data_IF_041095066306
#
_entry.id   IF_041095066306
#
_cell.length_a   1.000
_cell.length_b   1.000
_cell.length_c   1.000
_cell.angle_alpha   90.00
_cell.angle_beta   90.00
_cell.angle_gamma   90.00
#
_symmetry.space_group_name_H-M   'P 1'
#
loop_
_entity.id
_entity.type
_entity.pdbx_description
1 polymer ?
#
# COMPACT_ATOMS: atom_id res chain seq x y z
N UNK A 1 -23.25 -10.68 -21.14
CA UNK A 1 -22.52 -11.58 -20.06
C UNK A 1 -22.55 -11.36 -19.10
N UNK A 2 -22.68 -12.32 -17.97
CA UNK A 2 -22.09 -12.00 -16.27
C UNK A 2 -20.57 -11.18 -16.33
N UNK A 3 -20.33 -10.14 -15.89
CA UNK A 3 -19.26 -9.40 -15.44
C UNK A 3 -18.37 -10.39 -14.42
N UNK A 4 -17.31 -10.19 -15.32
CA UNK A 4 -16.15 -11.35 -14.44
C UNK A 4 -15.69 -10.97 -13.11
N UNK A 5 -15.58 -12.08 -12.43
CA UNK A 5 -15.01 -11.68 -10.80
C UNK A 5 -13.93 -11.42 -11.17
N UNK A 6 -13.75 -10.32 -10.00
CA UNK A 6 -12.32 -9.57 -9.97
C UNK A 6 -11.65 -9.52 -8.98
N UNK A 7 -10.47 -9.92 -8.50
CA UNK A 7 -9.91 -10.16 -7.27
C UNK A 7 -8.56 -9.48 -7.05
N UNK A 8 -8.91 -8.81 -5.48
CA UNK A 8 -7.81 -7.70 -5.43
C UNK A 8 -6.82 -8.41 -4.10
N UNK A 9 -5.70 -8.27 -3.90
CA UNK A 9 -5.20 -8.42 -2.50
C UNK A 9 -4.75 -7.16 -1.90
N UNK A 10 -4.96 -6.72 -0.58
CA UNK A 10 -4.31 -5.74 0.17
C UNK A 10 -3.73 -6.16 1.45
N UNK A 11 -2.40 -5.76 1.44
CA UNK A 11 -1.24 -5.66 2.36
C UNK A 11 -1.53 -4.90 3.70
N UNK A 12 -1.47 -5.05 4.96
CA UNK A 12 -1.74 -4.16 5.97
C UNK A 12 -3.47 -3.91 5.94
N UNK A 13 -3.92 -4.95 5.47
CA UNK A 13 -5.69 -5.00 5.67
C UNK A 13 -6.13 -4.13 6.64
N UNK A 14 -5.88 -4.89 7.53
CA UNK A 14 -6.38 -4.94 9.31
C UNK A 14 -6.53 -3.19 9.57
N UNK A 15 -6.14 -2.51 8.99
CA UNK A 15 -6.14 -0.82 9.84
C UNK A 15 -6.06 0.14 8.75
N UNK A 16 -6.47 1.33 8.93
CA UNK A 16 -5.72 2.62 8.09
C UNK A 16 -6.35 2.81 6.60
N UNK A 17 -5.36 3.52 6.05
CA UNK A 17 -5.44 3.12 4.79
C UNK A 17 -5.96 1.77 4.06
N UNK A 18 -5.02 0.62 5.07
CA UNK A 18 -5.42 -0.92 4.14
C UNK A 18 -6.22 -0.55 4.02
N UNK A 19 -7.20 -0.68 5.58
CA UNK A 19 -8.61 -1.27 5.40
C UNK A 19 -9.51 -0.56 4.53
N UNK A 20 -9.95 0.75 4.63
CA UNK A 20 -10.37 1.33 4.21
C UNK A 20 -10.51 1.07 2.23
N UNK A 21 -9.13 1.11 1.88
CA UNK A 21 -8.91 0.40 0.39
C UNK A 21 -9.35 -0.65 0.32
N UNK A 22 -9.51 -1.80 1.23
CA UNK A 22 -9.81 -3.25 1.11
C UNK A 22 -11.73 -2.94 0.93
N UNK A 23 -11.72 -2.47 1.91
CA UNK A 23 -13.55 -2.10 1.84
C UNK A 23 -14.00 -1.65 0.32
N UNK A 24 -13.56 -0.11 0.09
CA UNK A 24 -13.49 0.59 -1.15
C UNK A 24 -13.57 -0.28 -2.31
N UNK A 25 -12.54 -1.51 -2.30
CA UNK A 25 -12.12 -2.47 -3.61
C UNK A 25 -13.54 -3.24 -3.43
N UNK A 26 -14.03 -4.32 -2.41
CA UNK A 26 -15.09 -4.44 -2.06
C UNK A 26 -16.38 -4.37 -2.72
N UNK A 27 -16.61 -2.72 -1.99
CA UNK A 27 -17.88 -2.42 -2.67
C UNK A 27 -17.45 -1.96 -4.24
N UNK A 28 -16.71 -1.96 -4.45
CA UNK A 28 -16.52 -1.74 -6.35
C UNK A 28 -16.77 -2.95 -7.08
N UNK A 29 -16.79 -4.63 -6.45
CA UNK A 29 -17.28 -5.22 -6.77
C UNK A 29 -15.73 -6.80 -7.25
N UNK A 30 -14.62 -5.90 -6.24
CA UNK A 30 -13.60 -7.06 -6.33
C UNK A 30 -14.03 -7.95 -4.92
N UNK A 31 -13.96 -9.09 -5.38
CA UNK A 31 -13.11 -10.31 -3.81
C UNK A 31 -12.04 -10.21 -3.54
N UNK A 32 -11.85 -9.12 -2.08
CA UNK A 32 -10.56 -9.03 -1.43
C UNK A 32 -10.13 -10.23 -0.67
N UNK A 33 -8.94 -10.58 -1.08
CA UNK A 33 -7.53 -11.08 -0.01
C UNK A 33 -7.33 -10.03 1.08
N UNK A 34 -7.39 -10.57 2.10
CA UNK A 34 -7.26 -9.44 2.97
C UNK A 34 -5.78 -10.08 4.06
N UNK A 35 -4.14 -9.94 3.69
CA UNK A 35 -3.19 -9.68 4.24
C UNK A 35 -3.12 -8.38 5.41
N UNK A 36 -2.27 -9.64 5.87
CA UNK A 36 -1.87 -8.43 7.86
C UNK A 36 -1.15 -9.44 8.95
N UNK A 37 -0.56 -9.18 9.64
CA UNK A 37 0.04 -9.96 11.03
C UNK A 37 -0.69 -10.75 11.59
N UNK A 38 -1.85 -9.81 12.17
CA UNK A 38 -2.48 -10.02 13.16
C UNK A 38 -3.86 -10.44 12.52
N UNK A 39 -4.72 -11.55 12.56
CA UNK A 39 -6.28 -12.30 12.25
C UNK A 39 -7.11 -11.23 12.44
N UNK A 40 -7.44 -11.03 13.92
CA UNK A 40 -8.50 -10.50 14.71
C UNK A 40 -8.76 -8.88 14.21
N UNK A 41 -7.85 -7.91 13.38
CA UNK A 41 -8.48 -6.73 12.33
C UNK A 41 -8.46 -7.10 11.33
N UNK A 42 -8.18 -8.43 10.44
CA UNK A 42 -8.62 -8.97 9.57
C UNK A 42 -10.03 -9.80 9.25
N UNK A 43 -10.02 -10.08 10.11
CA UNK A 43 -11.75 -10.42 10.66
C UNK A 43 -12.51 -9.22 10.82
N UNK A 44 -12.42 -8.51 11.82
CA UNK A 44 -13.54 -7.22 11.78
C UNK A 44 -13.40 -6.40 10.71
N UNK A 45 -12.14 -6.41 9.25
CA UNK A 45 -12.15 -5.74 8.15
C UNK A 45 -13.32 -6.81 7.32
N UNK A 46 -13.22 -8.42 7.44
CA UNK A 46 -13.82 -9.19 6.71
C UNK A 46 -15.78 -9.00 7.00
N UNK A 47 -15.69 -9.13 8.27
CA UNK A 47 -16.88 -8.69 8.65
C UNK A 47 -17.74 -7.19 8.60
N UNK A 48 -16.60 -5.96 7.98
CA UNK A 48 -17.42 -4.77 7.79
C UNK A 48 -17.52 -4.78 6.19
N UNK A 49 -16.24 -5.19 5.15
CA UNK A 49 -17.27 -6.30 3.95
C UNK A 49 -18.29 -7.01 3.65
N UNK A 50 -18.50 -7.83 4.39
CA UNK A 50 -19.73 -8.63 4.62
C UNK A 50 -20.60 -7.99 4.90
N UNK A 51 -20.55 -6.97 5.89
CA UNK A 51 -22.41 -6.27 6.17
C UNK A 51 -22.59 -5.51 4.65
N UNK A 52 -21.13 -4.91 3.59
CA UNK A 52 -21.86 -4.47 2.50
C UNK A 52 -22.13 -5.54 1.41
N UNK A 53 -22.31 -6.93 1.75
CA UNK A 53 -22.46 -8.29 0.46
C UNK A 53 -21.43 -8.12 -0.25
N UNK A 54 -20.02 -7.55 0.31
CA UNK A 54 -19.03 -8.26 -0.61
C UNK A 54 -18.38 -9.28 0.04
N UNK A 55 -16.93 -9.92 -0.75
CA UNK A 55 -16.68 -11.05 0.21
C UNK A 55 -14.92 -10.47 -0.19
N UNK A 56 -14.71 -11.09 1.29
CA UNK A 56 -13.12 -11.12 1.80
C UNK A 56 -12.99 -12.74 1.98
N UNK A 57 -11.14 -12.65 1.69
CA UNK A 57 -10.40 -14.09 2.29
C UNK A 57 -9.54 -13.33 3.16
N UNK A 58 -9.56 -14.34 4.68
CA UNK A 58 -8.25 -13.41 5.51
C UNK A 58 -6.93 -14.63 5.20
N UNK A 59 -6.03 -14.10 5.47
CA UNK A 59 -4.75 -14.17 5.00
C UNK A 59 -3.89 -13.76 6.03
N UNK A 60 -3.69 -14.41 7.07
CA UNK A 60 -2.64 -14.02 7.79
C UNK A 60 -1.21 -14.02 7.66
N UNK A 61 -0.06 -12.75 7.15
CA UNK A 61 1.08 -13.30 6.60
C UNK A 61 1.86 -11.91 7.30
N UNK A 62 3.13 -12.38 7.10
CA UNK A 62 4.24 -11.26 7.87
C UNK A 62 4.50 -10.52 6.28
N UNK A 63 4.82 -9.72 6.09
CA UNK A 63 5.29 -9.45 4.52
C UNK A 63 6.87 -9.18 4.69
N UNK A 64 7.71 -9.14 5.93
CA UNK A 64 9.03 -9.07 6.19
C UNK A 64 9.68 -10.16 5.97
N UNK A 65 8.58 -11.47 5.74
CA UNK A 65 8.81 -13.14 5.75
C UNK A 65 8.70 -13.74 4.66
N UNK A 66 9.97 -14.05 4.00
CA UNK A 66 9.79 -14.27 2.33
C UNK A 66 8.76 -15.77 2.17
N UNK A 67 9.16 -16.91 3.19
CA UNK A 67 8.06 -17.71 3.50
C UNK A 67 6.78 -17.27 3.66
N UNK A 68 6.44 -16.91 4.44
CA UNK A 68 5.25 -16.35 4.85
C UNK A 68 4.45 -15.88 3.81
N UNK A 69 5.09 -14.64 2.92
CA UNK A 69 4.24 -14.73 1.66
C UNK A 69 4.06 -15.29 0.60
N UNK A 70 5.38 -15.93 0.37
CA UNK A 70 4.94 -17.37 -0.61
C UNK A 70 3.89 -18.12 -0.10
N UNK A 71 3.76 -18.36 1.13
CA UNK A 71 2.74 -19.29 1.61
C UNK A 71 1.40 -18.28 1.39
N UNK A 72 1.58 -17.11 1.72
CA UNK A 72 -0.33 -16.30 1.31
C UNK A 72 -0.37 -16.35 0.07
N UNK A 73 0.75 -15.95 -0.99
CA UNK A 73 -0.07 -15.88 -2.49
C UNK A 73 -0.40 -17.36 -2.85
N UNK A 74 0.59 -18.10 -2.57
CA UNK A 74 -0.07 -19.31 -2.90
C UNK A 74 -1.32 -19.92 -2.16
N UNK A 75 -2.26 -19.41 -0.99
CA UNK A 75 -3.76 -19.53 -0.78
C UNK A 75 -4.17 -18.51 -1.16
N UNK A 76 -3.37 -17.96 -1.88
CA UNK A 76 -4.96 -16.53 -3.10
C UNK A 76 -5.22 -16.87 -4.13
N UNK A 77 -4.01 -18.01 -4.97
CA UNK A 77 -3.73 -18.62 -6.76
C UNK A 77 -4.87 -19.84 -5.66
N UNK A 78 -5.01 -20.64 -4.98
CA UNK A 78 -5.55 -21.77 -4.93
C UNK A 78 -7.54 -21.52 -4.67
N UNK A 79 -7.21 -20.09 -3.34
CA UNK A 79 -8.47 -19.74 -3.23
C UNK A 79 -9.42 -18.85 -4.47
N UNK A 80 -8.45 -18.11 -5.37
CA UNK A 80 -8.77 -17.40 -6.72
C UNK A 80 -8.81 -18.16 -7.85
N UNK A 81 -8.01 -18.51 -8.18
CA UNK A 81 -7.43 -19.06 -9.27
C UNK A 81 -6.56 -17.64 -10.01
N UNK A 82 -6.78 -16.28 -9.64
CA UNK A 82 -5.75 -15.50 -10.65
C UNK A 82 -6.04 -14.27 -9.32
N UNK A 83 -5.32 -13.39 -9.90
CA UNK A 83 -5.11 -11.82 -9.40
C UNK A 83 -5.01 -11.05 -10.07
N UNK A 84 -6.07 -9.87 -10.29
CA UNK A 84 -6.27 -8.69 -10.68
C UNK A 84 -5.30 -7.59 -10.50
N UNK A 85 -5.46 -7.41 -8.89
CA UNK A 85 -4.82 -6.36 -8.41
C UNK A 85 -4.04 -6.39 -6.97
N UNK A 86 -3.15 -6.23 -7.28
CA UNK A 86 -2.31 -6.23 -5.76
C UNK A 86 -1.94 -4.51 -5.29
N UNK A 87 -3.31 -4.02 -4.28
CA UNK A 87 -2.37 -3.22 -3.19
C UNK A 87 -1.39 -3.08 -2.38
N UNK A 88 -0.16 -2.74 -2.03
CA UNK A 88 1.00 -3.29 -1.55
C UNK A 88 1.35 -2.18 -0.31
N UNK A 89 0.48 -1.95 0.39
CA UNK A 89 0.33 -0.77 1.33
C UNK A 89 0.66 -1.02 2.56
N UNK A 90 1.09 -2.72 3.22
CA UNK A 90 2.05 -3.00 4.65
C UNK A 90 2.79 -1.73 4.52
N UNK A 91 3.49 -1.18 5.95
CA UNK A 91 4.03 -0.29 6.45
C UNK A 91 3.96 0.05 7.38
N UNK A 92 5.14 0.36 8.28
CA UNK A 92 5.16 1.18 9.42
C UNK A 92 6.26 2.06 9.54
N UNK A 93 5.57 3.09 10.53
CA UNK A 93 6.57 4.08 10.84
C UNK A 93 7.62 4.21 11.57
N UNK A 94 8.75 5.22 10.92
CA UNK A 94 10.20 5.25 11.91
C UNK A 94 10.36 6.30 12.33
N UNK A 95 8.88 6.79 12.76
CA UNK A 95 9.58 7.84 14.11
C UNK A 95 10.38 9.14 13.50
N UNK A 96 10.64 10.17 14.64
CA UNK A 96 11.60 11.11 13.92
C UNK A 96 12.95 10.53 14.78
N UNK A 97 13.59 10.68 14.36
CA UNK A 97 14.96 10.41 15.32
C UNK A 97 16.21 10.37 14.57
N UNK A 98 17.02 11.45 15.29
CA UNK A 98 18.44 12.03 14.89
C UNK A 98 18.93 11.09 14.12
N UNK A 99 20.15 11.00 13.18
CA UNK A 99 20.49 10.02 12.45
C UNK A 99 21.72 9.02 13.08
N UNK A 100 22.18 9.87 13.95
CA UNK A 100 23.40 9.47 15.01
C UNK A 100 22.72 8.53 16.28
N UNK A 101 21.24 8.83 16.54
CA UNK A 101 20.49 8.23 17.51
C UNK A 101 20.15 6.98 16.86
N UNK A 102 19.82 7.05 15.67
CA UNK A 102 18.64 5.67 15.03
C UNK A 102 19.40 4.37 15.20
N UNK A 103 18.81 3.93 16.06
CA UNK A 103 19.33 1.82 16.05
C UNK A 103 19.50 1.10 14.74
N UNK A 104 20.30 0.85 14.52
CA UNK A 104 20.32 -0.24 13.55
C UNK A 104 19.05 -1.23 13.72
N UNK A 105 18.77 -2.34 14.43
CA UNK A 105 17.85 -2.92 14.53
C UNK A 105 16.44 -2.16 13.90
N UNK A 106 16.34 -1.20 14.27
CA UNK A 106 14.81 -0.46 14.39
C UNK A 106 14.95 -0.33 12.22
N UNK A 107 16.15 0.37 12.33
CA UNK A 107 16.22 0.40 10.35
C UNK A 107 16.06 -0.76 9.70
N UNK A 108 16.80 -1.65 10.31
CA UNK A 108 16.91 -3.52 9.58
C UNK A 108 14.80 -3.64 9.53
N UNK A 109 14.18 -3.20 10.66
CA UNK A 109 12.78 -3.73 10.60
C UNK A 109 11.91 -2.68 9.68
N UNK A 110 12.36 -1.62 9.72
CA UNK A 110 12.20 -0.50 8.90
C UNK A 110 11.75 -0.73 7.32
N UNK A 111 13.59 -1.38 6.86
CA UNK A 111 13.50 -1.72 5.45
C UNK A 111 12.67 -3.22 5.17
N UNK A 112 12.80 -4.28 6.28
CA UNK A 112 12.21 -5.47 6.24
C UNK A 112 11.31 -4.97 5.77
N UNK A 113 10.15 -4.23 6.28
CA UNK A 113 8.65 -4.07 6.10
C UNK A 113 8.43 -3.30 4.96
N UNK A 114 9.18 -2.12 4.76
CA UNK A 114 9.26 -1.14 4.17
C UNK A 114 8.84 -1.11 2.78
N UNK A 115 10.26 -1.75 2.50
CA UNK A 115 11.25 -2.21 1.50
C UNK A 115 11.15 -3.71 0.75
N UNK A 116 11.70 -4.72 1.61
CA UNK A 116 11.70 -5.80 1.39
C UNK A 116 10.06 -6.54 1.41
N UNK A 117 9.10 -6.09 1.71
CA UNK A 117 8.33 -6.37 2.08
C UNK A 117 7.54 -6.55 0.97
N UNK A 118 7.32 -5.26 -0.01
CA UNK A 118 6.90 -4.54 -0.76
C UNK A 118 7.24 -4.93 -2.34
N UNK A 119 9.11 -5.62 -2.09
CA UNK A 119 9.10 -6.24 -2.90
C UNK A 119 8.48 -7.92 -3.37
N UNK A 120 8.71 -8.89 -2.13
CA UNK A 120 8.51 -10.09 -1.91
C UNK A 120 6.70 -10.17 -2.48
N UNK A 121 6.00 -8.81 -1.93
CA UNK A 121 4.49 -9.18 -2.55
C UNK A 121 4.67 -9.29 -3.85
N UNK A 122 5.17 -8.10 -4.04
CA UNK A 122 5.06 -7.55 -5.60
C UNK A 122 6.02 -8.58 -6.65
N UNK A 123 6.62 -9.24 -6.40
CA UNK A 123 7.05 -10.26 -6.93
C UNK A 123 6.04 -12.05 -6.90
N UNK A 124 5.74 -12.12 -5.88
CA UNK A 124 4.60 -13.34 -6.24
C UNK A 124 3.52 -12.64 -6.66
N UNK A 125 2.91 -11.25 -6.35
CA UNK A 125 1.61 -11.22 -7.28
C UNK A 125 2.27 -10.91 -8.88
N UNK A 126 3.32 -10.53 -9.35
CA UNK A 126 3.90 -10.61 -10.38
C UNK A 126 3.79 -12.07 -11.62
N UNK A 127 4.36 -12.97 -10.18
CA UNK A 127 4.51 -14.16 -11.26
C UNK A 127 3.00 -14.71 -10.92
N UNK A 128 1.91 -15.14 -10.62
CA UNK A 128 0.55 -15.01 -10.38
C UNK A 128 0.06 -14.38 -11.82
N UNK A 129 0.39 -13.19 -11.81
CA UNK A 129 -0.13 -12.22 -12.98
C UNK A 129 0.66 -12.80 -14.03
N UNK A 130 1.70 -13.25 -14.49
CA UNK A 130 2.16 -13.94 -15.48
C UNK A 130 1.46 -15.00 -15.99
N UNK A 131 1.08 -16.17 -14.90
CA UNK A 131 0.96 -17.39 -14.91
C UNK A 131 -0.52 -17.57 -15.64
N UNK A 132 -1.16 -16.41 -15.42
CA UNK A 132 -2.73 -16.93 -15.34
C UNK A 132 -3.38 -16.12 -16.19
N UNK A 133 -4.50 -16.95 -16.68
CA UNK A 133 -5.26 -16.78 -18.25
C UNK A 133 -6.45 -16.08 -17.55
N UNK A 134 -6.78 -15.15 -18.60
CA UNK A 134 -6.00 -14.02 -19.11
C UNK A 134 -4.91 -13.41 -18.19
N UNK A 135 -3.67 -13.24 -19.07
CA UNK A 135 -2.55 -12.93 -18.89
C UNK A 135 -2.59 -11.09 -18.26
N UNK A 136 -2.10 -10.93 -17.05
CA UNK A 136 -2.00 -9.75 -16.60
C UNK A 136 -2.44 -8.80 -14.93
N UNK A 137 -2.66 -7.92 -15.14
CA UNK A 137 -2.92 -7.34 -13.53
C UNK A 137 -2.33 -6.18 -13.35
N UNK A 138 -2.86 -5.94 -12.26
CA UNK A 138 -1.94 -4.13 -11.59
C UNK A 138 -1.70 -4.64 -10.19
N UNK A 139 -0.13 -3.80 -10.14
CA UNK A 139 0.16 -3.31 -8.83
C UNK A 139 -0.12 -2.23 -8.72
N UNK A 140 -0.27 -1.64 -7.14
CA UNK A 140 -0.04 -0.51 -6.74
C UNK A 140 0.37 -0.48 -5.42
N UNK A 141 1.57 -0.08 -5.55
CA UNK A 141 2.54 0.52 -4.84
C UNK A 141 2.25 1.82 -3.80
N UNK A 142 1.86 1.86 -2.03
CA UNK A 142 1.69 2.34 -1.55
C UNK A 142 3.10 3.18 -1.01
N UNK A 143 2.92 4.42 -2.05
CA UNK A 143 4.54 5.60 -2.18
C UNK A 143 3.62 6.45 -0.63
N UNK A 144 4.33 7.43 -0.40
CA UNK A 144 4.33 8.89 0.24
C UNK A 144 5.25 10.13 -0.57
N UNK A 145 4.57 11.17 0.10
CA UNK A 145 5.26 12.58 -0.09
C UNK A 145 6.43 12.55 0.33
N UNK A 146 6.81 11.99 1.01
CA UNK A 146 8.39 11.87 1.74
C UNK A 146 9.50 10.92 1.16
N UNK A 147 8.97 10.42 -0.32
CA UNK A 147 9.94 9.77 -1.26
C UNK A 147 10.28 11.39 -2.53
N UNK A 148 10.04 12.32 -2.14
CA UNK A 148 9.94 14.05 -2.76
C UNK A 148 10.64 14.83 -1.66
N UNK A 149 9.86 14.75 -0.41
CA UNK A 149 10.32 15.95 0.13
C UNK A 149 10.23 15.36 1.94
N UNK A 150 11.76 14.59 2.18
CA UNK A 150 11.39 13.90 3.54
C UNK A 150 10.92 15.24 4.90
N UNK A 151 10.63 14.71 5.82
CA UNK A 151 10.79 15.30 6.91
C UNK A 151 11.81 15.24 8.12
N UNK A 152 12.38 16.40 8.94
CA UNK A 152 13.42 16.21 9.73
C UNK A 152 13.54 14.71 11.01
N UNK A 153 14.58 13.85 10.23
CA UNK A 153 14.43 12.54 11.87
C UNK A 153 13.81 11.33 10.97
N UNK A 154 13.77 11.53 9.74
CA UNK A 154 13.14 10.59 8.88
C UNK A 154 13.48 9.44 7.82
N UNK A 155 14.71 9.58 7.94
CA UNK A 155 15.66 8.96 7.59
C UNK A 155 15.23 7.47 6.53
N UNK A 156 15.06 6.24 7.73
CA UNK A 156 14.63 5.26 7.52
C UNK A 156 13.41 5.57 6.53
N UNK A 157 12.61 5.88 6.69
CA UNK A 157 11.34 6.05 5.86
C UNK A 157 11.62 6.65 5.10
N UNK A 158 12.07 7.68 4.78
CA UNK A 158 12.35 8.13 3.66
C UNK A 158 13.14 7.83 2.34
N UNK A 159 14.34 7.02 2.78
CA UNK A 159 14.51 5.93 2.09
C UNK A 159 13.82 4.61 1.39
N UNK A 160 13.24 4.46 2.67
CA UNK A 160 12.74 2.97 1.75
C UNK A 160 11.30 3.63 0.64
N UNK A 161 10.64 4.51 1.34
CA UNK A 161 9.71 5.35 0.29
C UNK A 161 10.66 5.95 -1.25
N UNK A 162 11.61 5.95 -0.95
CA UNK A 162 12.22 6.57 -2.25
C UNK A 162 12.96 5.32 -2.95
N UNK A 163 12.91 4.22 -2.46
CA UNK A 163 13.40 3.03 -3.37
C UNK A 163 11.92 2.37 -3.78
N UNK A 164 10.58 2.79 -3.16
CA UNK A 164 9.69 1.96 -3.64
C UNK A 164 9.21 2.84 -5.05
N UNK A 165 9.68 3.97 -4.96
CA UNK A 165 9.61 4.45 -6.47
C UNK A 165 10.64 3.58 -7.72
N UNK A 166 11.61 3.37 -7.17
CA UNK A 166 12.45 2.43 -8.11
C UNK A 166 11.80 1.35 -8.29
N UNK A 167 11.38 0.55 -7.20
CA UNK A 167 10.84 -0.64 -7.41
C UNK A 167 9.56 -0.30 -9.21
N UNK A 168 9.05 0.13 -8.22
CA UNK A 168 7.88 0.71 -9.22
C UNK A 168 7.74 0.90 -10.59
N UNK A 169 8.35 1.74 -10.97
CA UNK A 169 9.72 1.91 -12.28
C UNK A 169 9.71 0.81 -13.11
N UNK A 170 10.67 -0.03 -12.57
CA UNK A 170 11.20 -1.14 -13.11
C UNK A 170 10.34 -2.63 -12.97
N UNK A 171 9.53 -2.61 -12.48
CA UNK A 171 8.15 -3.38 -12.30
C UNK A 171 7.23 -3.08 -13.32
N UNK A 172 7.14 -1.86 -13.59
CA UNK A 172 5.87 -1.06 -14.35
C UNK A 172 6.91 -1.24 -16.12
N UNK A 173 8.17 -1.30 -16.01
CA UNK A 173 9.03 -1.03 -17.42
C UNK A 173 8.96 -3.25 -17.96
N UNK A 174 9.40 -4.10 -16.69
CA UNK A 174 9.14 -5.38 -16.90
C UNK A 174 7.73 -5.71 -17.13
N UNK A 175 7.27 -5.58 -16.61
CA UNK A 175 5.52 -5.71 -17.06
C UNK A 175 4.79 -5.74 -18.33
N UNK A 176 5.48 -4.76 -18.88
CA UNK A 176 4.86 -4.52 -20.44
C UNK A 176 4.58 -6.10 -21.45
N UNK A 177 5.74 -6.70 -21.50
CA UNK A 177 5.64 -7.91 -22.35
C UNK A 177 4.75 -8.90 -21.30
N UNK A 178 4.04 -8.83 -20.37
CA UNK A 178 2.91 -9.85 -19.87
C UNK A 178 1.85 -9.34 -19.61
N UNK A 179 1.06 -7.76 -19.86
CA UNK A 179 0.66 -6.96 -19.98
C UNK A 179 0.34 -6.44 -18.18
N UNK A 180 1.32 -6.33 -17.22
CA UNK A 180 1.14 -6.72 -16.04
C UNK A 180 1.60 -4.62 -16.02
N UNK A 181 0.69 -3.84 -15.55
CA UNK A 181 0.58 -2.22 -15.17
C UNK A 181 1.24 -2.06 -13.85
N UNK A 182 1.76 -1.60 -13.53
CA UNK A 182 2.69 -0.93 -11.83
C UNK A 182 2.47 0.33 -11.87
N UNK A 183 1.98 0.86 -10.44
CA UNK A 183 1.80 2.29 -9.97
C UNK A 183 2.01 2.56 -9.08
N UNK A 184 2.30 3.78 -8.26
CA UNK A 184 2.37 4.38 -7.01
C UNK A 184 1.49 5.74 -7.02
N UNK A 185 1.27 5.05 -5.26
CA UNK A 185 0.31 6.34 -4.92
C UNK A 185 1.02 6.97 -3.71
N UNK A 186 1.35 8.15 -3.82
CA UNK A 186 1.86 8.85 -2.93
C UNK A 186 0.97 9.65 -1.77
N UNK A 187 1.09 9.52 -0.78
CA UNK A 187 -0.49 10.03 0.10
C UNK A 187 0.46 11.02 0.96
N UNK A 188 -0.08 11.76 1.44
CA UNK A 188 0.33 13.07 2.35
C UNK A 188 -0.61 13.01 3.16
N UNK A 189 -0.48 12.62 4.69
CA UNK A 189 -1.03 12.93 5.75
C UNK A 189 -2.94 12.09 5.53
N UNK A 190 -2.71 11.10 5.39
CA UNK A 190 -4.53 10.87 5.81
C UNK A 190 -4.75 10.20 6.97
N UNK A 191 -5.98 10.65 7.45
CA UNK A 191 -6.31 10.51 8.69
C UNK A 191 -6.46 8.77 9.30
N UNK A 192 -5.50 8.40 9.79
CA UNK A 192 -5.28 7.09 10.69
C UNK A 192 -4.53 7.40 11.73
N UNK A 193 -4.44 5.92 12.71
CA UNK A 193 -3.98 5.70 13.92
C UNK A 193 -2.32 6.47 13.97
N UNK A 194 -1.62 6.28 12.49
CA UNK A 194 -0.58 6.20 12.35
C UNK A 194 0.00 7.62 12.16
N UNK A 195 -1.42 8.63 11.94
CA UNK A 195 -1.09 9.84 11.57
C UNK A 195 -1.25 11.65 12.81
N UNK A 196 -1.91 10.30 13.44
CA UNK A 196 -3.12 11.05 15.30
C UNK A 196 -2.28 12.22 15.78
N UNK A 197 -0.58 11.78 15.48
CA UNK A 197 0.73 12.83 16.28
C UNK A 197 0.54 14.17 15.66
N UNK A 198 -0.19 14.15 14.24
CA UNK A 198 0.21 15.21 13.18
C UNK A 198 -0.69 16.26 13.69
N UNK A 199 -1.82 16.23 14.43
CA UNK A 199 -2.58 16.92 14.67
C UNK A 199 -1.98 17.67 16.22
N UNK A 200 -0.70 16.94 16.36
CA UNK A 200 0.05 17.73 17.90
C UNK A 200 1.09 18.35 17.82
N UNK A 201 1.56 18.20 16.46
CA UNK A 201 2.81 18.90 15.86
C UNK A 201 3.35 17.96 15.48
N UNK A 202 4.09 18.41 14.37
CA UNK A 202 5.56 17.48 13.74
C UNK A 202 6.23 18.32 13.29
N UNK A 203 7.96 18.30 13.18
CA UNK A 203 8.54 19.15 12.91
C UNK A 203 8.49 19.31 11.66
N UNK A 204 8.82 20.77 11.44
CA UNK A 204 9.50 21.13 10.34
C UNK A 204 10.57 21.73 9.75
N UNK A 205 10.72 21.78 8.47
CA UNK A 205 12.25 21.80 7.92
C UNK A 205 12.95 23.40 8.80
N UNK A 206 12.46 23.87 9.43
CA UNK A 206 13.15 25.18 10.31
C UNK A 206 13.41 25.07 11.81
N UNK A 207 13.01 23.60 11.91
CA UNK A 207 13.48 22.99 12.92
C UNK A 207 11.81 23.40 14.17
N UNK A 208 10.63 24.70 13.86
CA UNK A 208 9.60 24.59 14.32
C UNK A 208 8.70 23.34 14.44
N UNK A 209 7.78 23.30 15.67
CA UNK A 209 6.97 22.18 15.74
C UNK A 209 5.52 23.10 15.48
N UNK A 210 4.64 22.39 14.43
CA UNK A 210 3.32 22.67 13.94
C UNK A 210 2.59 21.47 13.47
N UNK A 211 1.33 21.86 13.72
CA UNK A 211 0.41 20.65 13.02
C UNK A 211 0.27 20.98 11.98
N UNK A 212 0.03 19.44 11.24
CA UNK A 212 -0.51 19.53 9.88
C UNK A 212 -1.71 19.14 9.72
N UNK A 213 -2.35 19.53 8.82
CA UNK A 213 -3.60 19.56 8.21
C UNK A 213 -3.87 17.62 7.26
N UNK A 214 -4.96 16.94 7.90
CA UNK A 214 -5.32 15.50 7.66
C UNK A 214 -6.27 15.52 7.02
N UNK A 215 -6.17 14.66 5.64
CA UNK A 215 -7.22 13.97 4.68
C UNK A 215 -8.16 12.93 5.13
N UNK A 216 -9.36 12.73 5.21
CA UNK A 216 -10.05 11.89 5.45
C UNK A 216 -9.57 10.06 4.57
N UNK A 217 -9.43 9.39 5.07
CA UNK A 217 -8.99 8.07 4.31
C UNK A 217 -9.65 7.29 3.48
N UNK A 218 -11.10 7.89 3.58
CA UNK A 218 -11.47 7.60 2.23
C UNK A 218 -11.27 8.05 1.02
N UNK A 219 -10.77 9.15 0.84
CA UNK A 219 -9.98 9.86 -0.55
C UNK A 219 -9.29 8.97 -1.14
N UNK A 220 -8.25 8.32 0.30
CA UNK A 220 -6.68 7.61 -0.38
C UNK A 220 -7.78 6.84 -1.07
N UNK A 221 -8.62 5.74 -0.34
CA UNK A 221 -9.53 4.91 -0.43
C UNK A 221 -10.17 4.39 -2.22
N UNK A 222 -10.67 5.62 -2.36
CA UNK A 222 -11.59 6.35 -3.68
C UNK A 222 -10.36 6.54 -4.47
N UNK A 223 -9.30 6.66 -4.49
CA UNK A 223 -8.38 6.71 -5.90
C UNK A 223 -7.65 5.49 -5.98
N UNK A 224 -7.43 4.84 -4.43
CA UNK A 224 -6.78 3.34 -5.29
C UNK A 224 -7.97 2.35 -5.86
N UNK A 225 -8.80 2.82 -5.63
CA UNK A 225 -10.52 1.95 -6.37
C UNK A 225 -10.26 2.62 -8.30
N UNK A 226 -9.94 3.62 -8.07
CA UNK A 226 -10.17 4.47 -9.31
C UNK A 226 -8.69 4.10 -10.30
N UNK A 227 -7.24 3.90 -9.85
CA UNK A 227 -6.49 3.31 -10.17
C UNK A 227 -6.60 2.00 -10.32
N UNK A 228 -7.67 0.95 -9.39
CA UNK A 228 -7.36 -0.38 -10.04
C UNK A 228 -8.49 -0.73 -11.00
N UNK A 229 -9.08 0.13 -11.13
CA UNK A 229 -10.42 -0.17 -12.01
C UNK A 229 -10.10 0.44 -13.84
N UNK A 230 -9.22 1.44 -13.72
CA UNK A 230 -8.85 1.57 -15.20
C UNK A 230 -8.41 0.05 -15.58
N UNK A 231 -8.48 -0.15 -17.28
CA UNK A 231 -7.98 -0.93 -18.68
C UNK A 231 -6.33 -1.21 -17.83
N UNK A 232 -6.16 -2.56 -18.41
CA UNK A 232 -4.49 -2.59 -18.32
C UNK A 232 -3.57 -1.81 -19.57
N UNK A 233 -4.49 -1.04 -20.35
CA UNK A 233 -4.29 -0.70 -21.46
C UNK A 233 -3.63 0.97 -21.18
N UNK A 234 -4.14 1.53 -20.17
CA UNK A 234 -4.01 2.79 -19.07
C UNK A 234 -3.24 2.17 -17.78
N UNK A 235 -2.70 3.52 -17.47
CA UNK A 235 -1.81 3.25 -16.69
C UNK A 235 -1.72 4.97 -15.81
N UNK A 236 -1.83 5.02 -14.48
CA UNK A 236 -1.63 5.97 -13.45
C UNK A 236 -0.15 5.90 -13.21
N UNK A 237 0.94 6.29 -13.74
CA UNK A 237 1.96 5.73 -13.12
C UNK A 237 2.76 6.36 -12.02
N UNK A 238 2.52 7.51 -11.59
CA UNK A 238 2.50 7.93 -10.39
C UNK A 238 0.61 8.81 -9.81
N UNK A 239 0.26 8.74 -8.69
CA UNK A 239 -0.22 9.87 -8.14
C UNK A 239 -0.13 10.01 -6.79
N UNK A 240 0.12 11.64 -6.75
CA UNK A 240 0.18 12.32 -5.66
C UNK A 240 -1.72 12.72 -4.98
N UNK A 241 -1.70 11.99 -3.96
CA UNK A 241 -3.13 12.35 -3.44
C UNK A 241 -2.27 12.98 -1.40
N UNK A 242 -2.94 14.27 -1.53
CA UNK A 242 -2.47 15.01 0.18
C UNK A 242 -3.78 15.54 0.56
N UNK A 243 -4.01 16.19 1.80
CA UNK A 243 -4.56 16.95 2.47
C UNK A 243 -3.72 18.69 1.77
N UNK A 244 -5.28 19.27 1.13
CA UNK A 244 -4.73 20.31 0.61
C UNK A 244 -4.17 21.54 1.22
N UNK A 245 -4.11 21.52 2.79
CA UNK A 245 -3.59 22.49 3.95
C UNK A 245 -2.29 22.16 4.44
N UNK A 246 -2.29 20.92 3.92
CA UNK A 246 -0.68 20.52 4.37
C UNK A 246 0.76 21.75 4.02
N UNK A 247 1.48 21.25 4.41
CA UNK A 247 2.86 22.23 3.85
C UNK A 247 3.60 21.37 3.15
N UNK A 248 3.58 20.59 2.02
CA UNK A 248 4.22 20.23 0.82
C UNK A 248 5.15 20.85 -0.11
N UNK A 249 4.22 21.59 -1.10
CA UNK A 249 4.23 22.79 -1.91
C UNK A 249 4.50 24.20 -1.33
N UNK A 250 5.94 24.59 -1.55
CA UNK A 250 6.75 25.69 -0.93
C UNK A 250 7.19 25.30 0.67
N UNK A 251 7.40 23.85 1.13
CA UNK A 251 8.47 23.85 1.79
C UNK A 251 9.96 23.61 1.19
N UNK A 252 10.90 24.72 1.86
CA UNK A 252 11.56 24.45 0.94
C UNK A 252 12.46 25.63 1.92
#
# INVERSE_FOLDING_TARGET
>A
MPASKKYAAVTGAGSGIGQAAAVALAKAGFTVALIGRRAEPLLETKETIGRADGEALVVQADVANAASVEQAFAKIADAFGRLDVLFNNAGRNAGAVPLEDYEVDFWNDVVATNLTGVFLCARSAYRLMKAQTPQGGRIINNGSISAHSPRPHTIAYSATKHAVTGITRSIALDGRAFNIACSQIDIGNAATSLTERMNRGVMQADGSMAPEARMDVTHVANAVVHMADLPLEANILNMTIMATAMPFVGRG
#
